data_IF_157844664856
#
_entry.id   IF_157844664856
#
_cell.length_a   1.000
_cell.length_b   1.000
_cell.length_c   1.000
_cell.angle_alpha   90.00
_cell.angle_beta   90.00
_cell.angle_gamma   90.00
#
_symmetry.space_group_name_H-M   'P 1'
#
loop_
_entity.id
_entity.type
_entity.pdbx_description
1 polymer ?
#
# COMPACT_ATOMS: atom_id res chain seq x y z
N UNK A 1 -34.02 -11.50 13.72
CA UNK A 1 -33.67 -12.08 12.12
C UNK A 1 -32.96 -12.88 11.85
N UNK A 2 -32.60 -14.01 12.17
CA UNK A 2 -30.70 -14.89 11.74
C UNK A 2 -30.26 -14.40 10.86
N UNK A 3 -29.39 -13.65 10.29
CA UNK A 3 -29.11 -13.66 9.43
C UNK A 3 -28.03 -14.19 9.20
N UNK A 4 -28.15 -15.68 8.04
CA UNK A 4 -27.27 -16.42 7.34
C UNK A 4 -25.71 -16.01 7.28
N UNK A 5 -24.54 -17.01 7.33
CA UNK A 5 -23.20 -16.67 7.12
C UNK A 5 -23.32 -16.25 5.88
N UNK A 6 -21.70 -15.33 5.52
CA UNK A 6 -21.55 -14.88 4.71
C UNK A 6 -20.68 -16.21 3.72
N UNK A 7 -21.75 -17.26 2.89
CA UNK A 7 -20.89 -17.77 1.80
C UNK A 7 -19.88 -17.43 0.97
N UNK A 8 -19.54 -18.11 0.15
CA UNK A 8 -18.47 -17.86 -1.03
C UNK A 8 -19.13 -16.94 -2.06
N UNK A 9 -20.24 -16.76 -1.86
CA UNK A 9 -21.00 -15.90 -2.96
C UNK A 9 -21.28 -14.33 -2.54
N UNK A 10 -21.63 -14.33 -1.31
CA UNK A 10 -21.80 -13.26 -0.37
C UNK A 10 -20.20 -12.82 -0.51
N UNK A 11 -19.48 -13.44 -0.12
CA UNK A 11 -17.91 -12.87 -0.15
C UNK A 11 -17.17 -12.41 -1.62
N UNK A 12 -17.71 -12.99 -2.51
CA UNK A 12 -17.15 -12.70 -4.13
C UNK A 12 -18.16 -11.51 -4.39
N UNK A 13 -19.23 -11.04 -4.21
CA UNK A 13 -19.84 -10.28 -4.46
C UNK A 13 -19.36 -8.91 -3.27
N UNK A 14 -19.08 -8.82 -2.08
CA UNK A 14 -18.37 -7.86 -1.66
C UNK A 14 -16.93 -7.58 -1.90
N UNK A 15 -16.53 -8.93 -2.18
CA UNK A 15 -14.81 -8.08 -2.89
C UNK A 15 -15.39 -7.55 -4.32
N UNK A 16 -15.75 -7.81 -5.11
CA UNK A 16 -16.39 -7.01 -6.52
C UNK A 16 -16.64 -5.80 -6.06
N UNK A 17 -17.43 -5.26 -5.11
CA UNK A 17 -18.02 -4.16 -4.71
C UNK A 17 -16.84 -3.48 -3.80
N UNK A 18 -15.76 -4.01 -3.49
CA UNK A 18 -14.84 -3.33 -2.79
C UNK A 18 -13.82 -3.13 -3.91
N UNK A 19 -13.67 -3.79 -4.81
CA UNK A 19 -12.56 -3.38 -5.73
C UNK A 19 -13.14 -2.67 -6.79
N UNK A 20 -14.72 -2.15 -6.64
CA UNK A 20 -14.88 -1.23 -7.64
C UNK A 20 -14.59 0.20 -7.29
N UNK A 21 -14.41 0.39 -6.16
CA UNK A 21 -14.17 1.51 -5.40
C UNK A 21 -12.59 1.47 -5.23
N UNK A 22 -11.90 0.68 -4.53
CA UNK A 22 -10.55 0.82 -4.55
C UNK A 22 -9.71 -0.33 -4.82
N UNK A 23 -8.63 0.28 -5.15
CA UNK A 23 -7.39 -0.77 -5.53
C UNK A 23 -6.65 -1.29 -4.59
N UNK A 24 -7.04 -3.02 -4.51
CA UNK A 24 -6.64 -3.39 -3.09
C UNK A 24 -5.44 -4.70 -3.80
N UNK A 25 -4.64 -4.97 -2.48
CA UNK A 25 -3.88 -6.76 -2.85
C UNK A 25 -4.47 -7.22 -2.50
N UNK A 26 -3.88 -8.64 -2.71
CA UNK A 26 -4.74 -9.59 -2.45
C UNK A 26 -4.98 -9.87 -1.15
N UNK A 27 -4.04 -9.75 -0.41
CA UNK A 27 -3.88 -10.09 1.26
C UNK A 27 -4.62 -8.74 1.52
N UNK A 28 -4.59 -7.80 1.10
CA UNK A 28 -5.51 -6.34 1.38
C UNK A 28 -7.19 -6.64 1.30
N UNK A 29 -7.73 -7.79 0.42
CA UNK A 29 -8.71 -7.91 0.14
C UNK A 29 -8.93 -8.86 0.98
N UNK A 30 -8.07 -9.90 1.47
CA UNK A 30 -8.10 -11.11 2.51
C UNK A 30 -8.97 -10.49 3.82
N UNK A 31 -8.06 -9.46 4.35
CA UNK A 31 -8.25 -8.74 5.44
C UNK A 31 -9.46 -7.59 5.22
N UNK A 32 -10.09 -7.53 4.06
CA UNK A 32 -11.32 -6.71 4.19
C UNK A 32 -12.36 -8.24 4.21
N UNK A 33 -12.76 -9.52 3.04
CA UNK A 33 -13.59 -10.11 3.56
C UNK A 33 -13.11 -10.51 5.06
N UNK A 34 -12.25 -10.91 5.67
CA UNK A 34 -12.19 -11.05 6.79
C UNK A 34 -13.23 -10.78 8.05
N UNK A 35 -12.93 -9.17 7.69
CA UNK A 35 -13.34 -8.20 9.11
C UNK A 35 -14.82 -8.58 8.27
N UNK A 36 -15.27 -8.74 7.38
CA UNK A 36 -16.85 -8.44 7.18
C UNK A 36 -17.35 -10.43 8.13
N UNK A 37 -16.67 -11.13 7.80
CA UNK A 37 -17.03 -12.23 8.50
C UNK A 37 -16.75 -11.95 10.38
N UNK A 38 -15.74 -11.13 10.62
CA UNK A 38 -15.62 -10.65 12.25
C UNK A 38 -16.87 -9.61 12.34
N UNK A 39 -17.47 -9.28 11.55
CA UNK A 39 -18.37 -7.95 11.92
C UNK A 39 -19.42 -8.96 11.78
N UNK A 40 -20.05 -9.90 11.10
CA UNK A 40 -21.27 -10.58 10.94
C UNK A 40 -21.45 -11.22 12.25
N UNK A 41 -19.90 -12.18 12.67
CA UNK A 41 -19.92 -13.02 13.83
C UNK A 41 -20.03 -12.19 15.00
N UNK A 42 -19.96 -10.63 15.48
CA UNK A 42 -20.27 -9.64 16.07
C UNK A 42 -21.18 -9.41 16.26
N UNK A 43 -22.63 -9.77 15.46
CA UNK A 43 -23.66 -9.21 15.03
C UNK A 43 -24.76 -10.31 15.44
N UNK A 44 -24.75 -11.10 15.02
CA UNK A 44 -25.26 -12.29 15.38
C UNK A 44 -24.88 -13.45 16.87
N UNK A 45 -23.76 -13.20 17.02
CA UNK A 45 -23.33 -14.13 17.87
C UNK A 45 -24.18 -13.90 19.60
N UNK A 46 -25.56 -13.18 19.18
CA UNK A 46 -25.82 -13.07 20.71
C UNK A 46 -27.52 -12.80 20.81
N UNK A 47 -27.83 -13.35 19.83
CA UNK A 47 -29.66 -13.24 19.78
C UNK A 47 -30.38 -14.39 19.74
N UNK A 48 -30.01 -15.90 19.30
CA UNK A 48 -30.57 -16.71 19.23
C UNK A 48 -29.20 -18.34 19.07
N UNK A 49 -28.28 -17.80 18.69
CA UNK A 49 -27.30 -19.00 18.00
C UNK A 49 -26.37 -19.32 19.28
N UNK A 50 -26.13 -20.81 19.26
CA UNK A 50 -25.21 -20.81 20.00
C UNK A 50 -23.84 -21.17 19.53
N UNK A 51 -22.67 -20.23 20.23
CA UNK A 51 -21.55 -19.63 19.68
C UNK A 51 -20.49 -20.44 19.35
N UNK A 52 -20.79 -21.94 19.82
CA UNK A 52 -19.47 -22.71 18.55
C UNK A 52 -20.05 -23.15 17.39
N UNK A 53 -21.51 -22.88 17.09
CA UNK A 53 -21.89 -23.27 15.64
C UNK A 53 -21.55 -21.47 14.84
N UNK A 54 -21.48 -20.20 15.42
CA UNK A 54 -21.45 -19.40 14.99
C UNK A 54 -20.00 -19.30 14.93
N UNK A 55 -19.08 -19.50 15.56
CA UNK A 55 -17.57 -19.62 15.30
C UNK A 55 -17.45 -20.72 14.28
N UNK A 56 -18.14 -21.79 14.19
CA UNK A 56 -17.99 -22.75 12.76
C UNK A 56 -18.15 -22.26 11.82
N UNK A 57 -19.06 -21.43 11.38
CA UNK A 57 -19.60 -20.74 10.40
C UNK A 57 -18.94 -19.47 9.62
N UNK A 58 -18.19 -19.05 11.01
CA UNK A 58 -17.36 -17.72 10.36
C UNK A 58 -16.05 -18.70 10.48
N UNK A 59 -15.41 -19.93 11.07
CA UNK A 59 -14.53 -20.74 9.94
C UNK A 59 -14.32 -20.86 8.61
N UNK A 60 -15.65 -21.87 8.84
CA UNK A 60 -16.17 -22.21 7.37
C UNK A 60 -15.94 -20.91 5.91
N UNK A 61 -16.66 -19.93 6.24
CA UNK A 61 -16.93 -18.78 5.77
C UNK A 61 -15.21 -18.19 5.66
N UNK A 62 -14.37 -18.24 6.15
CA UNK A 62 -13.12 -17.82 5.96
C UNK A 62 -12.44 -18.42 5.52
N UNK A 63 -12.60 -19.65 5.52
CA UNK A 63 -11.95 -20.70 4.64
C UNK A 63 -12.19 -20.86 3.18
N UNK A 64 -13.07 -20.20 2.81
CA UNK A 64 -13.75 -19.71 1.27
C UNK A 64 -13.11 -18.66 0.71
N UNK A 65 -12.27 -17.61 1.49
CA UNK A 65 -11.51 -16.92 1.11
C UNK A 65 -10.40 -16.85 0.29
N UNK A 66 -9.48 -17.74 0.36
CA UNK A 66 -8.44 -18.12 -0.73
C UNK A 66 -8.94 -18.35 -2.33
N UNK A 67 -10.24 -19.16 -2.05
CA UNK A 67 -10.50 -19.02 -3.35
C UNK A 67 -11.60 -18.16 -3.84
N UNK A 68 -12.20 -17.47 -3.36
CA UNK A 68 -12.57 -15.97 -4.05
C UNK A 68 -11.49 -14.66 -4.34
N UNK A 69 -10.09 -14.90 -3.63
CA UNK A 69 -9.42 -14.36 -4.55
C UNK A 69 -8.77 -14.64 -5.67
N UNK A 70 -8.40 -16.10 -5.52
CA UNK A 70 -7.64 -16.60 -6.53
C UNK A 70 -8.52 -17.01 -8.19
N UNK A 71 -9.75 -16.79 -7.75
CA UNK A 71 -11.09 -16.63 -8.89
C UNK A 71 -10.97 -15.11 -9.14
N UNK A 72 -10.70 -14.01 -8.35
CA UNK A 72 -10.27 -12.65 -8.72
C UNK A 72 -9.29 -12.04 -9.43
N UNK A 73 -8.47 -12.86 -8.65
CA UNK A 73 -6.69 -12.86 -9.71
C UNK A 73 -6.82 -13.48 -10.86
N UNK A 74 -7.15 -14.89 -11.29
CA UNK A 74 -7.26 -15.17 -12.53
C UNK A 74 -7.82 -14.77 -13.62
N UNK A 75 -8.96 -13.98 -13.18
CA UNK A 75 -9.74 -12.84 -14.22
C UNK A 75 -9.11 -11.82 -14.10
N UNK A 76 -8.04 -11.17 -13.06
CA UNK A 76 -7.37 -10.21 -13.60
C UNK A 76 -8.15 -8.75 -12.77
N UNK A 77 -8.95 -9.33 -11.73
CA UNK A 77 -9.56 -8.35 -11.36
C UNK A 77 -8.80 -7.67 -9.52
N UNK A 78 -8.24 -8.60 -9.57
CA UNK A 78 -6.60 -7.85 -8.39
C UNK A 78 -5.29 -8.51 -9.19
N UNK A 79 -4.48 -7.82 -8.99
CA UNK A 79 -3.44 -7.93 -9.27
C UNK A 79 -2.33 -7.11 -8.39
N UNK A 80 -1.57 -8.12 -7.62
CA UNK A 80 -0.29 -7.59 -6.56
C UNK A 80 0.90 -6.54 -7.63
N UNK A 81 1.05 -7.02 -8.48
CA UNK A 81 2.36 -6.51 -9.51
C UNK A 81 1.89 -5.44 -9.99
N UNK A 82 0.63 -4.72 -10.76
CA UNK A 82 0.17 -3.08 -11.32
C UNK A 82 -0.24 -2.77 -9.90
N UNK A 83 -0.78 -3.48 -8.97
CA UNK A 83 -0.60 -2.64 -7.37
C UNK A 83 0.55 -2.36 -7.02
N UNK A 84 1.23 -2.42 -7.24
CA UNK A 84 2.74 -2.48 -6.92
C UNK A 84 3.34 -1.42 -7.91
N UNK A 85 3.40 -1.45 -8.71
CA UNK A 85 4.13 -0.72 -10.10
C UNK A 85 3.52 0.53 -9.68
N UNK A 86 1.84 0.76 -9.92
CA UNK A 86 1.07 2.10 -9.56
C UNK A 86 1.49 2.88 -8.43
N UNK A 87 1.80 1.78 -7.24
CA UNK A 87 1.76 2.50 -5.99
C UNK A 87 3.48 2.95 -6.04
N UNK A 88 4.42 2.57 -6.86
CA UNK A 88 5.49 2.59 -6.35
C UNK A 88 5.79 3.87 -7.21
N UNK A 89 5.25 4.32 -8.61
CA UNK A 89 5.29 5.34 -9.38
C UNK A 89 4.57 6.70 -8.64
N UNK A 90 3.41 6.58 -7.76
CA UNK A 90 2.94 7.13 -6.75
C UNK A 90 3.90 7.91 -5.56
N UNK A 91 4.13 6.82 -4.94
CA UNK A 91 5.15 7.35 -3.92
C UNK A 91 6.47 8.02 -4.38
N UNK A 92 7.14 7.47 -5.38
CA UNK A 92 8.60 8.38 -5.58
C UNK A 92 7.59 10.01 -6.20
N UNK A 93 6.83 9.99 -6.90
CA UNK A 93 6.59 10.96 -6.99
C UNK A 93 5.83 12.35 -5.94
N UNK A 94 5.59 11.29 -4.78
CA UNK A 94 5.56 12.30 -3.09
C UNK A 94 6.99 12.47 -2.43
N UNK A 95 7.82 12.33 -3.04
CA UNK A 95 9.34 11.61 -2.33
C UNK A 95 9.26 10.46 -1.51
N UNK A 96 9.01 9.70 -1.90
CA UNK A 96 9.52 8.37 -1.32
C UNK A 96 11.25 7.72 -1.70
N UNK A 97 11.43 7.25 -0.99
CA UNK A 97 12.62 6.57 -1.03
C UNK A 97 12.51 5.26 -1.94
N UNK A 98 13.12 4.67 -2.56
CA UNK A 98 13.05 3.00 -3.38
C UNK A 98 12.71 1.84 -2.03
N UNK A 99 13.70 2.05 -0.64
CA UNK A 99 13.30 1.48 0.61
C UNK A 99 12.43 1.52 1.28
N UNK A 100 11.96 3.36 1.12
CA UNK A 100 10.12 3.19 1.65
C UNK A 100 8.72 2.63 1.16
N UNK A 101 9.45 3.04 -0.54
CA UNK A 101 8.33 2.13 -1.04
C UNK A 101 8.21 0.31 -1.18
N UNK A 102 9.31 -0.29 -0.93
CA UNK A 102 9.28 -1.61 -0.81
C UNK A 102 8.50 -1.64 0.89
N UNK A 103 9.35 -1.15 1.64
CA UNK A 103 8.61 -1.27 2.90
C UNK A 103 7.00 -1.05 3.18
N UNK A 104 6.23 -0.13 2.45
CA UNK A 104 4.76 0.23 2.30
C UNK A 104 4.34 -0.80 1.73
N UNK A 105 4.57 -1.21 0.46
CA UNK A 105 4.61 -2.23 -0.77
C UNK A 105 4.31 -4.09 0.52
N UNK A 106 5.22 -3.68 1.18
CA UNK A 106 5.31 -5.08 2.07
C UNK A 106 4.19 -5.03 3.26
N UNK A 107 3.89 -4.10 4.00
CA UNK A 107 2.72 -3.55 4.75
C UNK A 107 1.36 -3.66 4.07
N UNK A 108 1.59 -3.68 2.96
CA UNK A 108 0.71 -3.82 1.99
C UNK A 108 0.04 -5.74 1.84
N UNK A 109 1.11 -6.25 2.26
CA UNK A 109 1.27 -8.06 1.88
C UNK A 109 1.77 -8.12 0.48
N UNK A 110 2.15 -7.07 -0.50
CA UNK A 110 2.51 -7.26 -1.62
C UNK A 110 4.14 -8.11 -1.31
N UNK A 111 4.09 -9.38 -1.25
CA UNK A 111 5.17 -10.63 -1.26
C UNK A 111 6.35 -10.28 -2.23
N UNK A 112 7.19 -9.98 -2.07
CA UNK A 112 8.74 -10.04 -3.01
C UNK A 112 8.58 -9.31 -4.29
N UNK A 113 7.85 -7.90 -4.22
CA UNK A 113 7.94 -6.78 -5.19
C UNK A 113 9.62 -6.36 -5.37
N UNK A 114 9.49 -6.79 -6.23
CA UNK A 114 10.63 -5.62 -6.93
C UNK A 114 10.73 -4.32 -7.37
N UNK A 115 11.27 -3.68 -6.49
CA UNK A 115 11.70 -2.24 -7.93
C UNK A 115 13.31 -1.73 -8.25
N UNK A 116 13.17 -1.46 -9.67
CA UNK A 116 14.48 -1.49 -10.18
C UNK A 116 15.00 -0.15 -9.78
N UNK A 117 16.75 -0.70 -9.49
CA UNK A 117 17.29 0.40 -8.50
C UNK A 117 17.68 1.40 -10.04
N UNK A 118 17.33 2.83 -9.57
CA UNK A 118 17.61 4.00 -10.53
C UNK A 118 17.84 5.11 -9.76
N UNK A 119 19.41 5.07 -9.94
CA UNK A 119 19.99 6.75 -8.94
C UNK A 119 19.19 7.65 -9.55
N UNK A 120 18.85 7.80 -10.74
CA UNK A 120 18.26 9.03 -11.29
C UNK A 120 17.18 9.61 -10.51
N UNK A 121 16.27 8.13 -10.68
CA UNK A 121 14.57 8.38 -10.06
C UNK A 121 15.05 8.86 -8.68
N UNK A 122 15.20 7.65 -8.09
CA UNK A 122 15.50 7.76 -6.42
C UNK A 122 16.33 9.12 -5.65
N UNK A 123 17.20 9.78 -6.87
CA UNK A 123 17.73 11.49 -6.73
C UNK A 123 16.35 12.43 -6.82
N UNK A 124 15.84 11.88 -8.00
CA UNK A 124 14.41 13.22 -8.13
C UNK A 124 13.39 12.68 -7.22
N UNK A 125 13.03 11.43 -6.38
CA UNK A 125 12.21 11.37 -5.37
C UNK A 125 13.10 12.33 -4.09
N UNK A 126 14.64 12.38 -3.78
CA UNK A 126 15.01 13.14 -2.93
C UNK A 126 14.33 14.15 -2.87
N UNK A 127 14.59 15.48 -4.36
CA UNK A 127 14.62 16.30 -4.40
C UNK A 127 12.71 16.51 -4.23
N UNK A 128 12.02 15.63 -4.53
CA UNK A 128 10.26 16.04 -4.04
C UNK A 128 10.35 15.70 -2.71
N UNK A 129 10.87 15.34 -1.83
CA UNK A 129 10.84 15.41 -0.61
C UNK A 129 11.47 16.21 0.40
N UNK A 130 12.66 16.95 -0.64
CA UNK A 130 13.06 18.40 0.06
C UNK A 130 11.96 19.57 -0.48
N UNK A 131 11.61 19.65 -1.14
CA UNK A 131 10.34 20.44 -1.70
C UNK A 131 9.60 20.20 -0.95
N UNK A 132 9.07 19.21 -0.67
CA UNK A 132 7.75 19.23 0.34
C UNK A 132 8.03 19.84 1.81
N UNK A 133 9.18 19.43 2.07
CA UNK A 133 9.45 20.12 3.35
C UNK A 133 10.80 21.42 3.57
N UNK A 134 10.20 22.27 2.22
CA UNK A 134 11.12 23.48 2.38
C UNK A 134 12.38 23.77 2.41
N UNK A 135 13.08 22.46 1.91
CA UNK A 135 14.55 22.47 2.52
C UNK A 135 15.58 22.29 1.40
N UNK A 136 16.97 22.68 2.09
CA UNK A 136 17.70 22.32 0.29
C UNK A 136 17.56 23.24 -0.25
N UNK A 137 17.72 23.17 -1.89
CA UNK A 137 17.25 24.06 -2.81
C UNK A 137 16.27 24.79 -2.64
N UNK A 138 14.99 24.32 -1.64
CA UNK A 138 13.59 24.77 -1.88
C UNK A 138 13.08 25.80 -0.21
N UNK A 139 14.17 25.76 0.48
CA UNK A 139 14.05 26.61 1.32
C UNK A 139 15.39 25.96 2.97
N UNK A 140 15.28 27.36 4.02
CA UNK A 140 15.98 27.09 4.81
C UNK A 140 15.78 26.12 6.02
N UNK A 141 16.35 24.80 5.99
CA UNK A 141 16.25 23.74 7.02
C UNK A 141 18.09 23.50 7.50
N UNK A 142 17.83 23.63 8.83
CA UNK A 142 19.17 23.02 9.65
C UNK A 142 19.19 21.36 8.90
N UNK A 143 20.98 21.46 8.10
CA UNK A 143 21.39 20.20 7.27
C UNK A 143 21.09 18.90 8.04
N UNK A 144 22.07 18.48 9.21
CA UNK A 144 21.85 17.46 9.90
C UNK A 144 20.30 17.32 10.33
N UNK A 145 19.28 17.78 10.76
CA UNK A 145 18.14 17.38 10.79
C UNK A 145 17.28 16.99 9.56
N UNK A 146 17.87 17.62 8.84
CA UNK A 146 17.29 17.30 7.09
C UNK A 146 17.86 15.78 6.94
N UNK A 147 18.86 15.53 7.28
CA UNK A 147 19.70 14.15 6.57
C UNK A 147 19.22 13.35 7.89
N UNK A 148 18.84 13.32 9.17
CA UNK A 148 18.71 12.49 9.72
C UNK A 148 17.10 12.21 9.56
N UNK A 149 16.48 12.79 8.85
CA UNK A 149 15.14 12.67 8.48
C UNK A 149 14.82 11.79 6.98
N UNK A 150 15.53 12.46 6.36
CA UNK A 150 16.10 11.71 5.02
C UNK A 150 16.56 10.38 5.21
N UNK A 151 17.21 9.75 6.10
CA UNK A 151 17.83 8.34 6.29
C UNK A 151 16.84 7.57 7.43
N UNK A 152 15.62 8.00 7.92
CA UNK A 152 14.57 7.21 8.47
C UNK A 152 13.46 7.12 7.16
N UNK A 153 13.42 8.32 6.13
CA UNK A 153 12.61 8.00 5.01
C UNK A 153 13.36 6.93 4.18
N UNK A 154 14.24 6.55 4.11
CA UNK A 154 14.70 5.42 3.73
C UNK A 154 15.91 5.58 2.48
N UNK A 155 16.22 6.88 2.30
CA UNK A 155 17.22 7.40 1.32
C UNK A 155 18.48 7.25 2.41
N UNK A 156 19.85 7.01 1.15
CA UNK A 156 21.04 6.85 1.57
C UNK A 156 21.51 7.93 1.26
N UNK A 157 22.80 8.43 2.24
CA UNK A 157 23.51 9.45 3.10
C UNK A 157 23.80 9.75 1.71
N UNK A 158 24.80 9.46 0.56
CA UNK A 158 24.89 9.79 -0.57
C UNK A 158 24.11 10.85 -1.57
N UNK A 159 22.79 10.19 -1.30
CA UNK A 159 21.66 10.97 -2.60
C UNK A 159 21.51 11.82 -1.56
N UNK A 160 20.85 11.92 -0.38
CA UNK A 160 20.34 12.94 0.49
C UNK A 160 21.12 14.15 0.37
N UNK A 161 22.94 13.74 0.61
CA UNK A 161 23.53 14.92 0.90
C UNK A 161 23.40 15.59 -1.10
N UNK A 162 23.69 14.47 -2.07
CA UNK A 162 23.62 15.14 -3.56
C UNK A 162 22.32 15.93 -3.82
N UNK A 163 21.00 16.11 -3.28
CA UNK A 163 20.05 16.38 -3.44
C UNK A 163 19.94 17.69 -2.69
N UNK A 164 20.65 17.60 -1.25
CA UNK A 164 20.88 18.75 -0.48
C UNK A 164 21.70 20.18 -1.48
N UNK A 165 22.79 19.65 -2.18
CA UNK A 165 23.40 20.46 -2.96
C UNK A 165 23.44 21.02 -4.49
N UNK A 166 22.20 20.25 -4.85
CA UNK A 166 22.07 20.70 -6.31
C UNK A 166 21.17 22.33 -5.82
N UNK A 167 21.36 23.03 -6.80
CA UNK A 167 20.18 24.74 -7.36
C UNK A 167 19.11 24.29 -7.26
N UNK A 168 18.10 25.51 -7.27
CA UNK A 168 16.27 24.82 -7.97
C UNK A 168 16.04 24.29 -8.66
N UNK A 169 16.73 25.15 -9.80
CA UNK A 169 16.96 24.69 -11.27
C UNK A 169 16.45 23.36 -11.55
N UNK A 170 18.02 22.62 -10.95
CA UNK A 170 18.39 21.45 -11.24
C UNK A 170 17.23 20.40 -10.23
N UNK A 171 17.19 20.79 -9.59
CA UNK A 171 15.97 20.00 -8.51
C UNK A 171 14.57 20.09 -9.11
N UNK A 172 14.35 21.29 -9.38
CA UNK A 172 13.06 21.23 -10.35
C UNK A 172 12.92 20.21 -11.35
N UNK A 173 14.09 20.60 -12.48
CA UNK A 173 14.27 19.80 -13.40
C UNK A 173 14.02 17.79 -13.56
N UNK A 174 14.79 17.62 -12.55
CA UNK A 174 14.63 16.25 -11.72
C UNK A 174 13.50 15.96 -11.22
N UNK A 175 12.31 16.58 -10.47
CA UNK A 175 11.37 16.28 -10.31
C UNK A 175 10.46 16.29 -11.58
N UNK A 176 10.14 17.26 -12.37
CA UNK A 176 9.68 17.38 -13.61
C UNK A 176 9.91 16.00 -14.35
N UNK A 177 11.04 15.00 -14.22
CA UNK A 177 11.21 13.52 -15.07
C UNK A 177 10.69 12.62 -14.09
N UNK A 178 9.72 13.09 -13.08
CA UNK A 178 9.35 11.92 -12.29
C UNK A 178 7.63 11.74 -13.17
N UNK A 179 7.37 12.98 -13.64
CA UNK A 179 6.16 13.11 -14.16
C UNK A 179 5.98 12.99 -15.55
N UNK A 180 7.51 12.75 -16.70
CA UNK A 180 7.56 12.25 -17.90
C UNK A 180 7.22 10.57 -17.82
#
# INVERSE_FOLDING_TARGET
MTEKPPDGAKLYEAALNHLARYAATEAGLARVLARKVDRWTRLYAGEDAEPEETAQAARQAKAAIPGVIARLRDLGAVNDDTFAASRAKRLTREGKSRRATLAYLAAKGVVGARLEEDPDRELAAACAYLRRRRAGPFGEAPELKILAAMARGGFSQDVARRALRLDREEAEALIKTLHA
#
